data_IF_695444025101
#
_entry.id   IF_695444025101
#
_cell.length_a   1.000
_cell.length_b   1.000
_cell.length_c   1.000
_cell.angle_alpha   90.00
_cell.angle_beta   90.00
_cell.angle_gamma   90.00
#
_symmetry.space_group_name_H-M   'P 1'
#
loop_
_entity.id
_entity.type
_entity.pdbx_description
1 polymer ?
#
# COMPACT_ATOMS: atom_id res chain seq x y z
N UNK A 1 81.49 -24.96 -32.09
CA UNK A 1 81.49 -23.96 -30.55
C UNK A 1 81.75 -24.88 -29.29
N UNK A 2 83.01 -24.22 -28.81
CA UNK A 2 83.33 -25.23 -27.78
C UNK A 2 83.03 -24.55 -26.40
N UNK A 3 81.78 -25.07 -25.28
CA UNK A 3 81.51 -24.53 -24.60
C UNK A 3 83.07 -24.20 -23.28
N UNK A 4 83.37 -23.23 -22.60
CA UNK A 4 84.14 -23.02 -21.98
C UNK A 4 84.02 -24.36 -20.95
N UNK A 5 85.03 -24.75 -20.66
CA UNK A 5 85.30 -26.14 -19.17
C UNK A 5 84.52 -25.00 -18.09
N UNK A 6 83.97 -23.97 -17.57
CA UNK A 6 83.37 -23.65 -16.45
C UNK A 6 82.11 -23.93 -16.34
N UNK A 7 81.43 -24.16 -17.87
CA UNK A 7 79.82 -24.00 -17.88
C UNK A 7 78.93 -23.20 -18.34
N UNK A 8 79.50 -22.14 -18.15
CA UNK A 8 79.14 -20.52 -18.45
C UNK A 8 79.32 -20.41 -19.95
N UNK A 9 78.10 -19.59 -20.46
CA UNK A 9 78.19 -19.25 -21.76
C UNK A 9 78.87 -17.96 -22.12
N UNK A 10 80.49 -18.24 -23.06
CA UNK A 10 80.99 -17.56 -23.69
C UNK A 10 80.78 -16.15 -23.19
N UNK A 11 81.40 -15.22 -22.72
CA UNK A 11 81.76 -13.63 -22.76
C UNK A 11 80.65 -13.46 -24.17
N UNK A 12 80.62 -13.43 -25.39
CA UNK A 12 80.43 -13.04 -26.63
C UNK A 12 78.87 -13.73 -26.87
N UNK A 13 78.92 -14.65 -25.72
CA UNK A 13 77.21 -15.30 -26.24
C UNK A 13 75.74 -14.63 -24.85
N UNK A 14 76.83 -14.49 -24.01
CA UNK A 14 76.43 -13.58 -23.20
C UNK A 14 75.76 -11.67 -23.50
N UNK A 15 76.91 -11.80 -24.09
CA UNK A 15 76.62 -9.64 -25.17
C UNK A 15 75.91 -10.09 -25.68
N UNK A 16 75.80 -11.39 -26.81
CA UNK A 16 74.63 -11.43 -27.62
C UNK A 16 73.03 -11.65 -27.00
N UNK A 17 72.96 -12.20 -25.93
CA UNK A 17 71.69 -12.49 -25.50
C UNK A 17 71.27 -11.21 -24.74
N UNK A 18 72.24 -10.36 -24.40
CA UNK A 18 71.94 -9.32 -23.67
C UNK A 18 71.27 -8.24 -24.65
N UNK A 19 72.05 -8.14 -25.80
CA UNK A 19 71.68 -7.29 -27.41
C UNK A 19 70.34 -7.97 -27.31
N UNK A 20 70.23 -8.98 -28.16
CA UNK A 20 68.97 -9.53 -28.32
C UNK A 20 68.07 -9.44 -27.39
N UNK A 21 68.06 -9.46 -26.13
CA UNK A 21 66.86 -9.03 -25.00
C UNK A 21 66.83 -7.44 -25.26
N UNK A 22 67.37 -6.90 -25.52
CA UNK A 22 67.37 -5.67 -25.34
C UNK A 22 66.68 -4.73 -26.89
N UNK A 23 67.24 -5.56 -27.94
CA UNK A 23 66.13 -5.52 -29.33
C UNK A 23 64.95 -5.65 -29.42
N UNK A 24 64.48 -6.72 -28.26
CA UNK A 24 63.09 -7.35 -28.52
C UNK A 24 62.42 -6.58 -27.27
N UNK A 25 63.28 -5.36 -26.22
CA UNK A 25 62.59 -5.22 -24.64
C UNK A 25 60.96 -4.34 -25.50
N UNK A 26 61.19 -3.69 -26.35
CA UNK A 26 59.64 -2.67 -27.13
C UNK A 26 58.90 -4.17 -27.72
N UNK A 27 59.54 -5.06 -28.08
CA UNK A 27 58.02 -5.72 -28.29
C UNK A 27 57.56 -6.46 -27.37
N UNK A 28 58.46 -6.81 -25.93
CA UNK A 28 57.71 -7.33 -24.91
C UNK A 28 56.66 -6.56 -24.12
N UNK A 29 57.10 -5.01 -24.35
CA UNK A 29 56.28 -3.85 -23.07
C UNK A 29 55.13 -4.09 -24.04
N UNK A 30 55.04 -4.10 -25.63
CA UNK A 30 54.04 -3.98 -26.84
C UNK A 30 52.95 -5.04 -26.21
N UNK A 31 53.30 -6.03 -25.74
CA UNK A 31 52.66 -7.33 -25.46
C UNK A 31 51.55 -7.04 -24.10
N UNK A 32 53.22 -7.01 -23.35
CA UNK A 32 52.55 -6.38 -22.02
C UNK A 32 51.17 -5.31 -21.62
N UNK A 33 51.16 -4.28 -22.51
CA UNK A 33 50.47 -3.27 -22.71
C UNK A 33 48.92 -3.69 -23.44
N UNK A 34 49.14 -4.80 -24.47
CA UNK A 34 48.49 -5.08 -25.20
C UNK A 34 47.40 -5.98 -23.76
N UNK A 35 47.97 -6.61 -23.44
CA UNK A 35 47.57 -7.90 -22.21
C UNK A 35 46.77 -7.20 -21.23
N UNK A 36 47.45 -5.86 -20.47
CA UNK A 36 46.23 -5.43 -19.77
C UNK A 36 45.29 -4.00 -20.44
N UNK A 37 45.33 -3.68 -21.62
CA UNK A 37 44.34 -3.43 -22.46
C UNK A 37 43.02 -4.07 -22.54
N UNK A 38 43.54 -5.55 -23.09
CA UNK A 38 42.19 -6.79 -22.77
C UNK A 38 41.74 -7.04 -21.67
N UNK A 39 42.66 -7.17 -20.70
CA UNK A 39 41.62 -7.25 -19.13
C UNK A 39 41.01 -5.67 -18.72
N UNK A 40 41.04 -4.33 -19.15
CA UNK A 40 40.78 -3.39 -18.74
C UNK A 40 39.12 -3.47 -19.64
N UNK A 41 39.22 -4.08 -21.17
CA UNK A 41 38.10 -3.64 -21.73
C UNK A 41 37.01 -5.06 -21.22
N UNK A 42 37.98 -6.18 -20.88
CA UNK A 42 36.62 -7.38 -20.71
C UNK A 42 35.90 -7.00 -19.30
N UNK A 43 36.57 -6.39 -18.15
CA UNK A 43 35.84 -5.93 -16.84
C UNK A 43 35.33 -4.80 -16.89
N UNK A 44 35.37 -3.81 -18.02
CA UNK A 44 34.40 -3.01 -18.37
C UNK A 44 33.17 -3.30 -18.78
N UNK A 45 33.55 -4.43 -19.73
CA UNK A 45 31.89 -5.28 -20.39
C UNK A 45 31.32 -5.92 -19.36
N UNK A 46 32.54 -6.13 -18.93
CA UNK A 46 31.61 -7.32 -17.40
C UNK A 46 30.57 -6.56 -16.58
N UNK A 47 31.07 -5.23 -16.28
CA UNK A 47 30.56 -4.63 -15.39
C UNK A 47 29.21 -3.59 -15.81
N UNK A 48 29.43 -3.42 -17.21
CA UNK A 48 27.83 -2.92 -18.28
C UNK A 48 27.32 -4.07 -18.46
N UNK A 49 27.42 -5.24 -18.84
CA UNK A 49 26.41 -6.19 -18.47
C UNK A 49 25.95 -6.42 -17.68
N UNK A 50 25.99 -6.25 -16.25
CA UNK A 50 25.47 -6.54 -15.18
C UNK A 50 24.88 -5.58 -14.64
N UNK A 51 24.64 -4.08 -15.34
CA UNK A 51 24.31 -2.77 -15.23
C UNK A 51 22.73 -2.68 -16.74
N UNK A 52 22.53 -4.29 -17.53
CA UNK A 52 21.35 -4.27 -18.29
C UNK A 52 20.26 -5.07 -17.63
N UNK A 53 21.12 -5.94 -16.39
CA UNK A 53 19.80 -6.83 -15.60
C UNK A 53 19.44 -6.50 -14.33
N UNK A 54 18.95 -5.38 -14.38
CA UNK A 54 18.08 -4.75 -13.20
C UNK A 54 16.98 -3.83 -13.19
N UNK A 55 16.06 -3.56 -14.38
CA UNK A 55 14.85 -3.44 -14.48
C UNK A 55 13.97 -4.53 -15.06
N UNK A 56 13.54 -5.12 -13.70
CA UNK A 56 12.21 -6.28 -14.10
C UNK A 56 11.13 -5.15 -14.50
N UNK A 57 11.16 -4.43 -14.11
CA UNK A 57 10.09 -3.35 -14.44
C UNK A 57 9.81 -3.33 -15.74
N UNK A 58 10.97 -2.87 -17.01
CA UNK A 58 10.22 -2.65 -18.25
C UNK A 58 8.94 -3.25 -19.10
N UNK A 59 8.52 -4.74 -18.42
CA UNK A 59 7.35 -5.14 -18.92
C UNK A 59 6.50 -5.60 -17.92
N UNK A 60 6.19 -4.38 -16.75
CA UNK A 60 5.29 -4.43 -16.21
C UNK A 60 4.30 -3.26 -16.18
N UNK A 61 3.09 -3.25 -16.33
CA UNK A 61 2.06 -2.86 -16.76
C UNK A 61 1.78 -1.82 -15.62
N UNK A 62 2.42 -1.26 -14.76
CA UNK A 62 1.84 -0.79 -13.27
C UNK A 62 1.43 -1.35 -12.95
N UNK A 63 1.87 -2.94 -12.67
CA UNK A 63 1.28 -4.29 -10.98
C UNK A 63 2.20 -3.88 -10.96
N UNK A 64 1.58 -3.74 -9.21
CA UNK A 64 2.41 -4.28 -8.07
C UNK A 64 2.04 -5.46 -6.87
N UNK A 65 3.29 -6.00 -6.79
CA UNK A 65 2.80 -7.05 -5.93
C UNK A 65 1.63 -6.81 -4.50
N UNK A 66 2.23 -5.95 -4.02
CA UNK A 66 1.17 -5.11 -2.91
C UNK A 66 1.77 -3.55 -2.97
N UNK A 67 0.95 -2.68 -2.65
CA UNK A 67 0.93 -1.21 -2.78
C UNK A 67 0.83 -0.77 -0.98
N UNK A 68 1.89 -0.06 -0.35
CA UNK A 68 1.66 0.11 0.78
C UNK A 68 1.98 1.92 0.93
N UNK A 69 1.01 2.16 1.73
CA UNK A 69 0.70 3.39 1.98
C UNK A 69 1.55 3.63 3.82
N UNK A 70 2.57 4.68 4.03
CA UNK A 70 2.89 5.69 4.99
C UNK A 70 1.55 5.84 5.86
N UNK A 71 1.48 6.51 6.98
CA UNK A 71 0.24 6.79 7.84
C UNK A 71 0.28 8.43 7.63
N UNK A 72 0.00 8.88 7.37
CA UNK A 72 -0.13 10.77 6.98
C UNK A 72 -1.25 11.31 8.58
N UNK A 73 -0.06 12.32 8.72
CA UNK A 73 -0.39 13.11 10.56
C UNK A 73 -1.65 13.99 10.17
N UNK A 74 -2.27 14.23 8.45
CA UNK A 74 -3.20 14.89 8.16
C UNK A 74 -3.71 14.81 6.75
N UNK A 75 -4.51 15.55 6.55
CA UNK A 75 -5.08 15.11 4.76
C UNK A 75 -3.68 16.14 3.96
N UNK A 76 -4.16 15.48 2.79
CA UNK A 76 -3.09 16.04 1.61
C UNK A 76 -4.09 17.01 1.99
N UNK A 77 -3.01 18.66 0.80
CA UNK A 77 -3.64 19.36 0.52
C UNK A 77 -4.56 19.10 -1.15
N UNK A 78 -5.49 19.67 -1.14
CA UNK A 78 -6.15 19.32 -2.59
C UNK A 78 -5.61 20.16 -3.50
N UNK A 79 -5.68 19.17 -4.83
CA UNK A 79 -5.13 19.92 -5.97
C UNK A 79 -5.78 19.78 -7.32
N UNK A 80 -6.31 20.40 -8.09
CA UNK A 80 -7.37 20.56 -9.02
C UNK A 80 -6.59 19.40 -9.73
N UNK A 81 -7.75 19.04 -10.35
CA UNK A 81 -7.86 17.63 -11.37
C UNK A 81 -6.80 16.76 -10.93
N UNK A 82 -6.51 16.26 -9.57
CA UNK A 82 -6.13 15.04 -8.69
C UNK A 82 -6.68 14.71 -7.79
N UNK A 83 -6.48 13.02 -7.42
CA UNK A 83 -7.37 12.66 -6.29
C UNK A 83 -6.07 12.10 -5.76
N UNK A 84 -6.49 11.74 -4.24
CA UNK A 84 -5.24 11.59 -3.74
C UNK A 84 -5.85 10.08 -2.64
N UNK A 85 -5.26 8.81 -3.26
CA UNK A 85 -5.18 7.94 -1.54
C UNK A 85 -3.93 7.88 -0.68
N UNK A 86 -4.77 7.83 0.38
CA UNK A 86 -3.69 7.73 1.31
C UNK A 86 -4.08 6.95 2.86
N UNK A 87 -3.25 7.44 3.48
CA UNK A 87 -3.64 6.60 5.14
C UNK A 87 -3.51 7.56 5.91
N UNK A 88 -4.61 7.28 7.22
CA UNK A 88 -4.31 8.49 8.83
C UNK A 88 -4.87 7.78 9.70
N UNK A 89 -4.73 8.06 11.41
CA UNK A 89 -5.05 7.61 12.22
C UNK A 89 -6.42 8.25 12.30
N UNK A 90 -7.41 6.59 12.34
CA UNK A 90 -8.56 7.17 12.69
C UNK A 90 -8.89 5.86 14.27
N UNK A 91 -9.52 6.72 15.30
CA UNK A 91 -9.58 6.07 16.84
C UNK A 91 -8.32 4.89 17.29
N UNK A 92 -7.43 5.10 16.75
CA UNK A 92 -5.85 4.39 17.11
C UNK A 92 -5.57 3.30 15.76
N UNK A 93 -6.74 3.37 14.56
CA UNK A 93 -6.14 2.46 13.85
C UNK A 93 -5.36 3.22 12.51
N UNK A 94 -4.88 2.66 11.30
CA UNK A 94 -4.65 3.21 10.13
C UNK A 94 -5.49 2.94 9.48
N UNK A 95 -6.61 3.85 8.99
CA UNK A 95 -7.41 3.78 7.93
C UNK A 95 -7.15 4.38 6.80
N UNK A 96 -7.56 4.06 5.53
CA UNK A 96 -7.37 4.43 4.00
C UNK A 96 -8.10 5.27 3.84
N UNK A 97 -8.31 6.17 3.19
CA UNK A 97 -8.92 7.19 2.78
C UNK A 97 -8.59 7.77 0.90
N UNK A 98 -9.53 8.16 0.89
CA UNK A 98 -9.90 8.84 -0.80
C UNK A 98 -10.40 10.07 -0.85
N UNK A 99 -9.55 11.00 -1.14
CA UNK A 99 -9.70 12.85 -1.88
C UNK A 99 -9.99 13.19 -3.03
N UNK A 100 -11.33 13.38 -3.36
CA UNK A 100 -11.11 14.47 -4.94
C UNK A 100 -10.74 15.53 -5.24
N UNK A 101 -10.92 15.73 -6.57
CA UNK A 101 -10.59 17.34 -7.09
C UNK A 101 -11.23 18.23 -6.18
N UNK A 102 -12.14 17.87 -5.79
CA UNK A 102 -12.56 18.96 -5.05
C UNK A 102 -12.80 19.34 -3.67
N UNK A 103 -11.97 18.12 -2.96
CA UNK A 103 -11.70 18.05 -1.50
C UNK A 103 -12.62 17.15 -0.70
N UNK A 104 -13.35 16.15 -1.93
CA UNK A 104 -14.19 15.75 -0.90
C UNK A 104 -13.50 14.57 -0.22
N UNK A 105 -13.93 14.31 1.35
CA UNK A 105 -12.91 13.02 1.57
C UNK A 105 -13.97 12.10 1.45
N UNK A 106 -13.49 10.71 1.17
CA UNK A 106 -14.31 9.37 1.36
C UNK A 106 -13.75 8.48 2.31
N UNK A 107 -13.87 8.31 3.53
CA UNK A 107 -13.13 6.73 4.27
C UNK A 107 -13.67 5.66 3.48
N UNK A 108 -12.31 5.09 3.05
CA UNK A 108 -12.74 3.40 2.85
C UNK A 108 -12.53 2.76 3.31
N UNK A 109 -11.86 2.31 4.82
CA UNK A 109 -11.84 1.38 5.68
C UNK A 109 -12.41 2.25 6.61
N UNK A 110 -13.03 1.23 7.65
CA UNK A 110 -13.22 1.74 9.33
C UNK A 110 -13.12 0.49 9.92
N UNK A 111 -12.59 1.09 10.94
CA UNK A 111 -12.35 -0.53 12.23
C UNK A 111 -11.81 -1.64 11.34
N UNK A 112 -10.41 -1.23 10.47
CA UNK A 112 -9.36 -2.25 9.75
C UNK A 112 -10.38 -3.58 9.19
N UNK A 113 -11.99 -2.80 8.47
CA UNK A 113 -13.04 -3.25 7.34
C UNK A 113 -12.85 -2.50 6.30
N UNK A 114 -13.00 -2.93 5.03
CA UNK A 114 -13.70 -2.00 3.93
C UNK A 114 -15.19 -1.51 4.57
N UNK A 115 -15.58 -0.46 4.51
CA UNK A 115 -16.33 0.41 4.47
C UNK A 115 -17.61 0.55 3.27
N UNK A 116 -17.75 -0.50 3.65
CA UNK A 116 -19.16 -0.63 2.02
C UNK A 116 -20.07 -0.18 2.50
N UNK A 117 -20.16 1.22 1.62
CA UNK A 117 -21.61 1.78 1.97
C UNK A 117 -23.00 1.27 0.87
N UNK A 118 -23.99 1.36 1.44
CA UNK A 118 -25.12 0.90 0.43
C UNK A 118 -25.09 -0.64 0.31
N UNK A 119 -24.71 -1.57 0.94
CA UNK A 119 -24.78 -3.09 0.55
C UNK A 119 -26.05 -3.14 1.28
N UNK A 120 -27.39 -3.87 0.16
CA UNK A 120 -28.31 -4.09 0.54
C UNK A 120 -28.24 -5.47 1.70
N UNK A 121 -28.61 -4.80 2.60
CA UNK A 121 -28.96 -5.51 3.91
C UNK A 121 -29.73 -6.55 3.62
N UNK A 122 -28.67 -8.59 3.34
CA UNK A 122 -29.08 -9.26 2.48
C UNK A 122 -29.86 -9.99 3.68
N UNK A 123 -31.07 -9.79 4.41
CA UNK A 123 -31.97 -10.35 5.27
C UNK A 123 -32.20 -11.89 4.69
N UNK A 124 -31.38 -13.15 5.28
CA UNK A 124 -31.97 -13.86 5.12
C UNK A 124 -33.44 -14.93 5.59
N UNK A 125 -33.85 -14.26 6.62
CA UNK A 125 -34.76 -14.33 7.78
C UNK A 125 -35.41 -13.16 7.83
N UNK A 126 -36.65 -12.54 8.67
CA UNK A 126 -37.34 -11.86 9.06
C UNK A 126 -36.47 -10.72 9.78
N UNK A 127 -35.84 -9.83 9.76
CA UNK A 127 -35.93 -9.06 11.07
C UNK A 127 -36.81 -8.85 12.13
N UNK A 128 -36.58 -9.19 13.15
CA UNK A 128 -37.15 -8.78 14.17
C UNK A 128 -36.35 -7.90 15.37
N UNK A 129 -36.87 -6.50 15.55
CA UNK A 129 -36.26 -5.92 16.72
C UNK A 129 -36.91 -6.05 17.99
N UNK A 130 -36.54 -6.11 19.62
CA UNK A 130 -36.78 -5.97 20.64
C UNK A 130 -37.64 -4.96 20.67
N UNK A 131 -39.78 -5.12 20.75
CA UNK A 131 -39.92 -4.47 21.19
C UNK A 131 -39.85 -3.60 22.61
N UNK A 132 -39.93 -2.63 22.90
CA UNK A 132 -39.78 -1.80 23.69
C UNK A 132 -41.23 -1.04 24.26
N UNK A 133 -41.53 -1.41 25.49
CA UNK A 133 -42.57 -1.17 26.22
C UNK A 133 -42.13 0.41 26.46
N UNK A 134 -43.43 1.27 25.96
CA UNK A 134 -43.54 2.56 26.54
C UNK A 134 -44.32 2.98 27.69
N UNK A 135 -43.91 3.27 28.51
CA UNK A 135 -45.27 2.87 30.24
C UNK A 135 -46.25 4.24 29.58
N UNK A 136 -47.56 3.53 30.08
CA UNK A 136 -48.60 4.50 29.89
C UNK A 136 -48.56 5.40 30.63
N UNK A 137 -49.07 6.86 29.84
CA UNK A 137 -49.28 7.88 30.48
C UNK A 137 -50.40 8.98 29.45
N UNK A 138 -50.64 10.39 30.02
CA UNK A 138 -51.89 10.77 29.07
C UNK A 138 -50.96 11.48 27.67
N UNK A 139 -49.95 11.61 28.11
CA UNK A 139 -49.19 12.01 27.17
C UNK A 139 -48.03 11.00 26.35
N UNK A 140 -47.72 10.30 25.05
CA UNK A 140 -46.31 9.62 25.66
C UNK A 140 -45.54 10.17 24.11
N UNK A 141 -44.69 10.04 23.97
CA UNK A 141 -43.41 10.05 23.73
C UNK A 141 -42.30 9.41 23.40
N UNK A 142 -42.56 8.29 22.41
CA UNK A 142 -41.48 7.25 22.47
C UNK A 142 -40.26 7.77 21.96
N UNK A 143 -39.25 6.75 22.84
CA UNK A 143 -37.71 7.81 22.39
C UNK A 143 -36.87 6.64 21.15
N UNK A 144 -36.61 7.29 20.86
CA UNK A 144 -36.58 6.78 18.95
C UNK A 144 -35.10 6.79 18.32
N UNK A 145 -33.92 6.42 19.89
CA UNK A 145 -32.85 5.72 20.28
C UNK A 145 -32.92 4.75 20.74
N UNK A 146 -34.20 4.30 21.39
CA UNK A 146 -34.42 3.32 22.12
C UNK A 146 -34.86 1.88 20.97
N UNK A 147 -35.65 2.14 20.09
CA UNK A 147 -35.90 1.06 18.91
C UNK A 147 -36.79 1.84 17.39
N UNK A 148 -36.86 0.85 17.14
CA UNK A 148 -37.82 1.11 15.66
C UNK A 148 -39.64 0.80 15.92
N UNK A 149 -39.31 -0.18 17.33
CA UNK A 149 -40.74 -0.86 17.45
C UNK A 149 -41.23 -0.62 19.05
N UNK A 150 -42.00 -0.01 19.09
CA UNK A 150 -42.74 0.33 20.71
C UNK A 150 -43.91 -0.49 20.77
N UNK A 151 -44.21 -0.84 21.93
CA UNK A 151 -46.16 -1.29 22.67
C UNK A 151 -45.93 -0.55 23.95
N UNK A 152 -47.71 -0.22 24.07
CA UNK A 152 -48.36 0.16 25.13
C UNK A 152 -49.83 -0.48 25.47
N UNK A 153 -49.52 -0.48 26.67
CA UNK A 153 -50.68 -1.12 27.42
C UNK A 153 -51.55 0.26 27.47
N UNK A 154 -52.75 0.19 26.58
CA UNK A 154 -53.42 1.40 27.29
C UNK A 154 -54.78 1.00 27.86
N UNK A 155 -54.77 2.43 28.99
CA UNK A 155 -55.62 2.04 30.31
C UNK A 155 -56.59 3.32 30.20
N UNK A 156 -56.45 4.09 29.04
CA UNK A 156 -57.24 5.55 28.98
C UNK A 156 -56.91 5.75 27.87
N UNK A 157 -57.70 6.90 27.19
CA UNK A 157 -57.02 8.05 25.94
C UNK A 157 -55.90 8.54 26.45
N UNK A 158 -55.12 8.68 25.45
CA UNK A 158 -54.05 9.17 25.25
C UNK A 158 -53.62 10.20 23.94
N UNK A 159 -52.52 11.14 24.42
CA UNK A 159 -51.91 12.03 23.02
C UNK A 159 -51.17 11.18 22.94
N UNK A 160 -50.42 11.27 21.59
CA UNK A 160 -49.24 10.45 20.69
C UNK A 160 -48.50 12.30 20.79
N UNK A 161 -47.81 12.26 21.23
CA UNK A 161 -46.99 13.94 21.12
C UNK A 161 -45.40 12.91 19.88
N UNK A 162 -44.57 13.91 19.96
CA UNK A 162 -43.46 13.81 18.82
C UNK A 162 -42.51 12.79 19.52
N UNK A 163 -42.10 12.08 18.78
CA UNK A 163 -40.83 10.93 19.58
C UNK A 163 -39.63 11.97 19.78
N UNK A 164 -38.86 11.63 20.63
CA UNK A 164 -37.57 12.44 21.61
C UNK A 164 -36.80 11.58 20.32
N UNK A 165 -35.17 12.83 19.94
CA UNK A 165 -34.57 12.43 19.62
C UNK A 165 -34.42 11.77 18.09
N UNK A 166 -35.59 11.94 17.00
CA UNK A 166 -35.90 10.92 15.73
C UNK A 166 -34.53 11.89 14.79
N UNK A 167 -34.03 10.60 14.07
CA UNK A 167 -33.60 11.07 12.56
C UNK A 167 -33.69 11.07 11.91
N UNK A 168 -33.69 11.98 10.97
CA UNK A 168 -34.60 12.02 9.67
C UNK A 168 -34.91 10.96 8.71
N UNK A 169 -35.61 10.88 8.14
CA UNK A 169 -35.42 9.40 6.80
C UNK A 169 -36.31 8.03 8.29
N UNK A 170 -36.59 8.14 9.41
CA UNK A 170 -36.53 7.14 9.84
C UNK A 170 -37.75 6.81 10.53
N UNK A 171 -38.65 5.32 10.79
CA UNK A 171 -39.94 5.43 10.64
C UNK A 171 -40.06 4.26 12.12
N UNK A 172 -41.22 4.51 13.26
CA UNK A 172 -41.29 4.48 13.81
C UNK A 172 -42.64 3.27 13.86
N UNK A 173 -42.74 2.08 14.69
CA UNK A 173 -43.82 1.21 14.88
C UNK A 173 -44.03 1.71 15.95
N UNK A 174 -45.62 1.87 16.65
CA UNK A 174 -46.01 1.90 17.85
C UNK A 174 -47.34 0.95 17.95
N UNK A 175 -47.47 -0.32 18.57
CA UNK A 175 -48.21 -1.42 18.59
C UNK A 175 -49.51 -0.50 20.28
N UNK A 176 -50.12 -0.69 19.99
CA UNK A 176 -51.26 -0.15 21.01
C UNK A 176 -52.48 -1.32 21.42
N UNK A 177 -51.59 -1.82 22.18
CA UNK A 177 -52.39 -2.73 23.05
C UNK A 177 -53.79 -2.59 23.56
N UNK A 178 -55.28 -2.40 23.24
CA UNK A 178 -56.41 -2.08 24.23
C UNK A 178 -56.49 -2.95 25.44
N UNK A 179 -56.56 -2.61 26.42
CA UNK A 179 -56.95 -3.46 27.67
C UNK A 179 -58.43 -3.54 27.21
N UNK A 180 -59.22 -4.75 27.81
CA UNK A 180 -60.53 -5.12 27.24
C UNK A 180 -61.90 -4.81 27.49
N UNK A 181 -61.45 -2.89 27.84
CA UNK A 181 -62.27 -1.74 27.67
C UNK A 181 -62.11 -1.17 26.76
#
# INVERSE_FOLDING_TARGET
MPINKNGFLGKEIKEWIDKHRSDNEEWFNVCLDLNKYCHYILDKISSESKNEQKDDDINDDGRHRHVCFVEQASDPGNLTDKGFLYTKEVATLTELFYEDDAGTLFQITSNGKLLVLGTNNSWTKGQAVAEVQVTYAATIAPDASLSNAFWVDLTGNVILDQPTSPKAGQVVTILFKQDAT
#
